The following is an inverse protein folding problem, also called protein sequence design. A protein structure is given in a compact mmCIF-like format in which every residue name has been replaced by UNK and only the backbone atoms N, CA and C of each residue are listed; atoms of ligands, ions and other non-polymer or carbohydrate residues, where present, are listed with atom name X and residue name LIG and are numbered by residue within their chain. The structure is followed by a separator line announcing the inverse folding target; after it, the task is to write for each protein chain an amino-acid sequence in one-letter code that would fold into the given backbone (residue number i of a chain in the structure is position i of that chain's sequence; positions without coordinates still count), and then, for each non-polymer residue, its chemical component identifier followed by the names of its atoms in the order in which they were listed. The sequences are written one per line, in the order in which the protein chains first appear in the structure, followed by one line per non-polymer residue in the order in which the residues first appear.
data_IF_139603682824
#
_entry.id   IF_139603682824
#
_cell.length_a   1.000
_cell.length_b   1.000
_cell.length_c   1.000
_cell.angle_alpha   90.00
_cell.angle_beta   90.00
_cell.angle_gamma   90.00
#
_symmetry.space_group_name_H-M   'P 1'
#
loop_
_entity.id
_entity.type
_entity.pdbx_description
1 polymer ?
#
# COMPACT_ATOMS: atom_id res chain seq x y z
N UNK A 1 18.20 14.20 -47.42
CA UNK A 1 17.36 14.88 -46.52
C UNK A 1 18.05 16.29 -45.57
N UNK A 2 16.81 16.93 -45.87
CA UNK A 2 17.36 18.38 -45.41
C UNK A 2 16.74 18.24 -43.86
N UNK A 3 16.81 19.01 -42.88
CA UNK A 3 16.47 19.61 -41.20
C UNK A 3 15.29 20.01 -41.53
N UNK A 4 14.18 20.18 -40.41
CA UNK A 4 13.38 20.37 -39.85
C UNK A 4 13.62 22.37 -40.38
N UNK A 5 12.54 22.56 -40.63
CA UNK A 5 12.36 24.35 -41.09
C UNK A 5 12.84 25.42 -40.09
N UNK A 6 11.94 24.74 -39.07
CA UNK A 6 11.47 25.27 -37.69
C UNK A 6 11.80 24.07 -36.88
N UNK A 7 12.12 24.58 -35.34
CA UNK A 7 12.42 23.69 -34.09
C UNK A 7 10.93 24.00 -33.67
N UNK A 8 10.40 22.17 -32.75
CA UNK A 8 9.09 22.08 -32.29
C UNK A 8 9.80 21.52 -31.13
N UNK A 9 8.74 21.03 -29.84
CA UNK A 9 9.03 20.65 -28.68
C UNK A 9 8.16 19.35 -29.05
N UNK A 10 9.07 18.19 -28.33
CA UNK A 10 8.85 16.85 -28.68
C UNK A 10 7.16 16.74 -27.69
N UNK A 11 6.34 15.68 -28.61
CA UNK A 11 4.98 15.59 -28.84
C UNK A 11 5.28 14.38 -27.66
N UNK A 12 4.67 14.31 -26.59
CA UNK A 12 4.61 13.60 -25.38
C UNK A 12 5.95 13.46 -24.58
N UNK A 13 5.87 12.70 -23.27
CA UNK A 13 6.63 12.16 -22.61
C UNK A 13 7.41 10.93 -23.04
N UNK A 14 8.95 10.64 -22.92
CA UNK A 14 9.26 9.19 -23.24
C UNK A 14 9.37 8.54 -21.89
N UNK A 15 9.45 9.18 -20.33
CA UNK A 15 9.53 8.50 -19.66
C UNK A 15 8.03 7.44 -19.33
N UNK A 16 6.96 7.87 -19.98
CA UNK A 16 5.54 6.95 -19.88
C UNK A 16 5.68 5.83 -20.99
N UNK A 17 6.76 5.75 -21.74
CA UNK A 17 6.75 4.32 -22.61
C UNK A 17 7.46 3.20 -21.48
N UNK A 18 6.95 1.85 -22.13
CA UNK A 18 5.83 1.71 -23.14
C UNK A 18 4.57 2.27 -23.04
N UNK A 19 3.28 2.87 -24.03
CA UNK A 19 2.09 2.77 -23.17
C UNK A 19 1.35 1.51 -23.61
N UNK A 20 1.33 0.40 -22.61
CA UNK A 20 0.42 -0.69 -22.61
C UNK A 20 -0.34 -0.32 -21.42
N UNK A 21 -1.78 -1.36 -21.85
CA UNK A 21 -2.23 -1.91 -20.81
C UNK A 21 -2.04 -2.42 -19.53
N UNK A 22 -2.18 -2.05 -18.43
CA UNK A 22 -1.82 -2.29 -17.08
C UNK A 22 -1.55 -3.71 -16.71
N UNK A 23 -0.67 -4.67 -16.20
CA UNK A 23 -1.31 -5.91 -15.88
C UNK A 23 -2.10 -6.03 -14.62
N UNK A 24 -2.02 -5.09 -13.65
CA UNK A 24 -2.80 -5.04 -12.67
C UNK A 24 -3.80 -4.28 -12.60
N UNK A 25 -5.47 -4.90 -11.96
CA UNK A 25 -6.21 -3.78 -11.71
C UNK A 25 -5.74 -2.98 -10.62
N UNK A 26 -4.79 -3.23 -9.67
CA UNK A 26 -4.68 -1.89 -8.46
C UNK A 26 -3.35 -1.59 -9.28
N UNK A 27 -3.22 -0.42 -8.97
CA UNK A 27 -1.99 0.61 -8.81
C UNK A 27 -0.75 0.15 -7.81
N UNK A 28 0.78 -0.49 -8.30
CA UNK A 28 1.33 -0.95 -7.50
C UNK A 28 2.41 0.18 -7.28
N UNK A 29 3.15 0.04 -5.72
CA UNK A 29 3.41 1.00 -5.19
C UNK A 29 4.76 0.20 -5.30
N UNK A 30 5.93 0.92 -6.01
CA UNK A 30 7.34 0.55 -6.52
C UNK A 30 8.42 0.82 -5.68
N UNK A 31 8.37 2.24 -4.93
CA UNK A 31 8.93 2.89 -4.02
C UNK A 31 7.84 3.34 -2.82
N UNK A 32 9.03 2.82 -1.41
CA UNK A 32 8.09 3.47 0.06
C UNK A 32 8.67 5.07 0.12
N UNK A 33 8.64 5.59 0.95
CA UNK A 33 9.20 6.27 1.85
C UNK A 33 10.37 5.68 2.42
N UNK A 34 11.46 6.48 2.60
CA UNK A 34 12.51 6.15 3.77
C UNK A 34 12.06 5.93 5.15
N UNK A 35 12.38 4.79 6.30
CA UNK A 35 12.29 4.61 7.05
C UNK A 35 12.89 5.60 7.67
N UNK A 36 12.41 6.17 8.93
CA UNK A 36 12.97 6.92 10.46
C UNK A 36 12.67 6.44 11.69
N UNK A 37 13.93 5.72 12.18
CA UNK A 37 13.29 4.75 13.14
C UNK A 37 12.93 5.49 14.14
N UNK A 38 13.32 7.42 14.77
CA UNK A 38 13.47 7.38 15.18
C UNK A 38 11.86 8.51 15.73
N UNK A 39 10.71 7.80 14.48
CA UNK A 39 9.17 8.46 14.42
C UNK A 39 8.54 6.85 14.93
N UNK A 40 6.99 6.89 15.67
CA UNK A 40 6.91 5.85 15.76
C UNK A 40 6.15 5.02 14.63
N UNK A 41 6.04 4.12 15.11
CA UNK A 41 5.20 2.79 14.00
C UNK A 41 4.05 3.44 13.02
N UNK A 42 4.24 3.79 12.06
CA UNK A 42 2.86 3.63 11.36
C UNK A 42 2.87 2.96 9.63
N UNK A 43 1.77 3.04 8.96
CA UNK A 43 1.25 2.89 7.50
C UNK A 43 2.22 3.93 6.68
N UNK A 44 2.40 3.77 5.60
CA UNK A 44 2.95 4.28 4.53
C UNK A 44 2.21 4.16 3.59
N UNK A 45 1.16 3.18 3.30
CA UNK A 45 0.45 3.36 2.61
C UNK A 45 -1.24 2.87 2.33
N UNK A 46 -1.82 2.97 2.01
CA UNK A 46 -3.51 2.85 2.16
C UNK A 46 -4.49 2.17 0.85
N UNK A 47 -5.57 1.27 0.54
CA UNK A 47 -5.74 1.24 -0.28
C UNK A 47 -7.55 2.03 -0.36
N UNK A 48 -8.00 2.74 -1.08
CA UNK A 48 -9.44 3.59 -1.42
C UNK A 48 -9.76 3.19 -3.06
N UNK A 49 -11.38 3.57 -2.86
CA UNK A 49 -11.69 2.97 -4.21
C UNK A 49 -12.28 4.62 -4.41
N UNK A 50 -12.27 5.05 -5.64
CA UNK A 50 -12.60 6.11 -5.91
C UNK A 50 -14.29 6.56 -6.30
N UNK A 51 -14.99 7.20 -5.68
CA UNK A 51 -16.43 7.10 -5.62
C UNK A 51 -17.25 8.00 -5.92
N UNK A 52 -16.15 9.69 -6.41
CA UNK A 52 -17.02 10.57 -7.43
C UNK A 52 -16.00 12.03 -7.34
N UNK A 53 -16.07 12.48 -7.85
CA UNK A 53 -15.43 14.14 -8.03
C UNK A 53 -16.55 15.08 -7.26
N UNK A 54 -16.22 15.88 -6.59
CA UNK A 54 -17.35 17.43 -6.31
C UNK A 54 -16.21 18.40 -5.95
N UNK A 55 -16.89 19.94 -6.05
CA UNK A 55 -16.20 21.12 -5.59
C UNK A 55 -16.39 21.24 -4.36
N UNK A 56 -15.24 21.79 -3.71
CA UNK A 56 -15.79 22.65 -2.37
C UNK A 56 -15.19 24.09 -2.63
N UNK A 57 -15.83 24.78 -1.65
CA UNK A 57 -15.23 26.05 -1.62
C UNK A 57 -14.91 26.23 -0.28
N UNK A 58 -13.43 26.79 -0.20
CA UNK A 58 -12.35 27.05 0.89
C UNK A 58 -11.75 28.46 0.72
N UNK A 59 -11.45 28.83 1.93
CA UNK A 59 -11.06 29.89 1.60
C UNK A 59 -9.43 29.95 1.30
N UNK A 60 -9.03 30.44 1.12
CA UNK A 60 -7.23 30.04 0.44
C UNK A 60 -6.69 30.91 1.13
N UNK A 61 -5.57 30.66 2.54
CA UNK A 61 -4.57 31.33 3.19
C UNK A 61 -3.35 30.75 2.38
N UNK A 62 -2.42 31.75 1.28
CA UNK A 62 -1.57 31.92 0.82
C UNK A 62 -0.91 33.24 0.41
N UNK A 63 -0.14 33.90 1.64
CA UNK A 63 0.15 34.82 1.16
C UNK A 63 1.38 35.24 0.34
N UNK A 64 0.84 37.04 -0.13
CA UNK A 64 0.96 37.03 -1.46
C UNK A 64 0.39 36.40 -2.52
N UNK A 65 -0.51 36.02 -2.52
CA UNK A 65 -1.27 35.32 -3.65
C UNK A 65 -2.70 36.31 -3.85
N UNK A 66 -3.15 37.36 -4.91
CA UNK A 66 -4.43 37.79 -5.37
C UNK A 66 -5.96 37.16 -5.33
N UNK A 67 -5.24 35.92 -4.41
CA UNK A 67 -6.87 35.38 -4.08
C UNK A 67 -6.93 35.08 -2.58
N UNK A 68 -5.31 35.45 -1.72
CA UNK A 68 -5.60 35.16 -0.33
C UNK A 68 -6.85 36.08 0.70
N UNK A 69 -7.18 35.14 0.93
CA UNK A 69 -8.56 35.54 2.30
C UNK A 69 -9.57 35.43 1.45
N UNK A 70 -9.81 34.79 0.56
CA UNK A 70 -10.65 34.85 -0.87
C UNK A 70 -11.34 33.21 -0.99
N UNK A 71 -12.39 32.97 -0.90
CA UNK A 71 -13.42 31.80 -1.26
C UNK A 71 -12.63 31.12 -2.86
N UNK A 72 -12.04 30.11 -2.85
CA UNK A 72 -11.92 29.76 -3.91
C UNK A 72 -12.52 28.12 -4.51
N UNK A 73 -13.56 27.93 -5.28
CA UNK A 73 -13.84 26.66 -5.78
C UNK A 73 -12.39 25.81 -6.29
N UNK A 74 -12.64 24.51 -5.88
CA UNK A 74 -11.13 23.58 -5.83
C UNK A 74 -12.19 22.61 -6.00
N UNK A 75 -11.77 22.07 -7.18
CA UNK A 75 -12.34 20.55 -7.52
C UNK A 75 -11.10 19.62 -6.75
N UNK A 76 -12.50 18.57 -6.20
CA UNK A 76 -12.07 17.31 -4.98
C UNK A 76 -12.29 15.79 -5.68
N UNK A 77 -11.97 15.07 -5.29
CA UNK A 77 -11.88 13.12 -5.18
C UNK A 77 -12.24 12.76 -4.20
N UNK A 78 -13.62 12.28 -4.29
CA UNK A 78 -13.82 11.29 -3.12
C UNK A 78 -13.25 10.02 -3.27
N UNK A 79 -12.70 9.55 -1.80
CA UNK A 79 -12.04 8.00 -2.39
C UNK A 79 -12.80 7.62 -0.68
N UNK A 80 -13.50 6.60 -1.11
CA UNK A 80 -14.59 5.50 -0.22
C UNK A 80 -12.91 4.28 0.35
N UNK A 81 -12.49 4.63 1.36
CA UNK A 81 -12.16 4.07 1.92
C UNK A 81 -12.28 3.43 3.39
N UNK A 82 -12.97 1.90 2.86
CA UNK A 82 -13.53 0.89 3.93
C UNK A 82 -12.02 0.32 5.32
N UNK A 83 -11.98 -0.25 6.47
CA UNK A 83 -11.17 -0.12 7.06
C UNK A 83 -10.46 -2.10 6.55
N UNK A 84 -9.18 -1.59 6.63
CA UNK A 84 -8.28 -2.45 6.27
C UNK A 84 -8.00 -3.73 7.19
N UNK A 85 -8.05 -4.76 7.08
CA UNK A 85 -7.59 -6.12 7.89
C UNK A 85 -6.29 -6.60 7.67
N UNK A 86 -5.23 -6.51 8.74
CA UNK A 86 -3.75 -7.51 8.15
C UNK A 86 -4.05 -8.87 8.55
N UNK A 87 -4.02 -9.37 7.50
CA UNK A 87 -3.32 -11.03 7.84
C UNK A 87 -2.71 -11.55 7.76
N UNK A 88 -1.14 -11.10 7.80
CA UNK A 88 0.12 -11.51 7.62
C UNK A 88 0.74 -10.06 7.56
N UNK A 89 2.36 -11.07 7.77
CA UNK A 89 3.49 -9.89 7.65
C UNK A 89 4.52 -11.01 6.38
N UNK A 90 5.35 -9.95 5.86
CA UNK A 90 5.81 -10.78 4.88
C UNK A 90 7.19 -9.74 5.35
N UNK A 91 8.54 -10.47 5.66
CA UNK A 91 9.60 -9.65 5.86
C UNK A 91 10.61 -9.80 4.30
N UNK A 92 11.38 -8.27 4.33
CA UNK A 92 12.15 -8.05 3.11
C UNK A 92 13.83 -8.37 4.05
N UNK A 93 14.34 -9.19 3.31
CA UNK A 93 15.78 -8.98 3.33
C UNK A 93 16.95 -8.36 2.79
N UNK A 94 17.44 -7.63 2.38
CA UNK A 94 18.80 -6.41 1.51
C UNK A 94 19.83 -7.57 1.60
N UNK A 95 19.73 -8.09 0.07
CA UNK A 95 20.70 -8.64 -0.68
C UNK A 95 21.37 -7.83 -1.83
N UNK A 96 22.65 -7.86 -2.44
CA UNK A 96 23.30 -7.04 -2.56
C UNK A 96 22.46 -6.59 -4.19
N UNK A 97 21.77 -7.35 -4.44
CA UNK A 97 20.44 -7.80 -5.87
C UNK A 97 19.45 -6.77 -5.53
N UNK A 98 19.26 -6.22 -4.48
CA UNK A 98 17.87 -5.67 -3.61
C UNK A 98 17.71 -6.40 -2.77
N UNK A 99 16.34 -5.93 -2.32
CA UNK A 99 15.41 -6.48 -1.33
C UNK A 99 14.78 -7.81 -1.72
N UNK A 100 14.87 -8.93 -0.80
CA UNK A 100 14.37 -10.24 -1.04
C UNK A 100 13.21 -10.74 -0.06
N UNK A 101 12.51 -11.35 -0.75
CA UNK A 101 11.31 -11.91 0.44
C UNK A 101 11.82 -13.14 1.42
N UNK A 102 12.33 -12.72 2.81
CA UNK A 102 12.74 -14.06 3.56
C UNK A 102 11.76 -15.08 4.50
N UNK A 103 10.84 -14.43 4.87
CA UNK A 103 9.65 -15.49 5.17
C UNK A 103 7.85 -14.27 5.32
N UNK A 104 7.13 -15.13 4.93
CA UNK A 104 5.55 -14.61 5.31
C UNK A 104 5.01 -15.01 6.52
N UNK A 105 4.42 -14.82 7.21
CA UNK A 105 4.11 -15.27 8.32
C UNK A 105 2.40 -14.74 8.05
N UNK A 106 1.40 -15.84 8.22
CA UNK A 106 0.10 -15.19 8.27
C UNK A 106 -0.74 -15.54 9.65
N UNK A 107 -1.80 -14.30 9.57
CA UNK A 107 -2.66 -14.54 10.88
C UNK A 107 -3.50 -16.33 11.14
N UNK A 108 -3.74 -16.01 11.95
CA UNK A 108 -4.58 -17.64 12.58
C UNK A 108 -5.69 -18.04 11.52
N UNK A 109 -6.54 -16.52 12.17
CA UNK A 109 -7.88 -16.65 11.35
C UNK A 109 -7.82 -15.84 10.31
N UNK A 110 -8.29 -16.51 9.04
CA UNK A 110 -8.18 -15.27 7.53
C UNK A 110 -10.04 -15.81 7.74
N UNK A 111 -9.91 -14.42 7.37
CA UNK A 111 -11.55 -14.26 6.51
C UNK A 111 -11.70 -14.87 5.30
N UNK A 112 -12.99 -15.32 4.73
CA UNK A 112 -13.06 -16.17 3.89
C UNK A 112 -12.74 -14.78 2.43
N UNK A 113 -13.72 -13.64 2.89
CA UNK A 113 -13.05 -12.97 1.53
C UNK A 113 -12.00 -12.64 1.47
N UNK A 114 -10.44 -12.96 2.41
CA UNK A 114 -9.33 -12.88 1.95
C UNK A 114 -9.33 -14.23 1.30
N UNK A 115 -9.45 -15.44 1.70
CA UNK A 115 -9.56 -16.72 1.13
C UNK A 115 -9.78 -16.73 -0.31
N UNK A 116 -11.01 -15.86 -0.78
CA UNK A 116 -11.28 -16.40 -2.05
C UNK A 116 -10.20 -15.05 -3.66
N UNK A 117 -9.00 -14.36 -2.80
CA UNK A 117 -8.32 -14.04 -3.69
C UNK A 117 -7.29 -15.22 -4.35
N UNK A 118 -7.03 -16.18 -3.09
CA UNK A 118 -6.32 -17.59 -4.13
C UNK A 118 -7.13 -18.10 -5.09
N UNK A 119 -8.27 -17.80 -5.20
CA UNK A 119 -9.08 -18.79 -5.94
C UNK A 119 -9.35 -18.11 -7.09
N UNK A 120 -9.38 -18.42 -8.56
CA UNK A 120 -9.77 -17.90 -9.93
C UNK A 120 -11.71 -17.70 -9.94
N UNK A 121 -11.74 -19.51 -9.40
CA UNK A 121 -13.60 -19.86 -9.40
C UNK A 121 -13.64 -20.48 -8.15
N UNK A 122 -14.33 -19.38 -7.02
CA UNK A 122 -13.91 -19.39 -5.88
C UNK A 122 -15.43 -21.04 -5.05
N UNK A 123 -16.63 -20.45 -6.17
CA UNK A 123 -17.65 -20.74 -6.09
C UNK A 123 -17.63 -22.68 -6.30
N UNK A 124 -16.26 -22.58 -7.27
CA UNK A 124 -16.79 -24.38 -7.74
C UNK A 124 -15.60 -25.32 -6.99
N UNK A 125 -14.45 -24.38 -5.95
CA UNK A 125 -13.70 -25.01 -5.46
C UNK A 125 -13.59 -25.47 -4.50
N UNK A 126 -13.12 -26.24 -3.59
CA UNK A 126 -13.07 -27.29 -2.36
C UNK A 126 -12.89 -26.25 -1.52
N UNK A 127 -11.85 -25.16 -1.76
CA UNK A 127 -11.63 -23.38 -0.23
C UNK A 127 -10.46 -24.22 0.62
N UNK A 128 -9.53 -24.88 0.21
CA UNK A 128 -8.58 -25.56 1.20
C UNK A 128 -7.38 -24.66 1.58
N UNK A 129 -7.88 -23.32 1.05
CA UNK A 129 -6.81 -22.50 1.49
C UNK A 129 -5.83 -21.84 2.84
N UNK A 130 -5.24 -22.06 3.67
CA UNK A 130 -5.06 -21.61 4.58
C UNK A 130 -5.02 -22.51 5.51
N UNK A 131 -6.27 -23.63 5.14
CA UNK A 131 -6.70 -24.78 6.27
C UNK A 131 -5.10 -25.12 7.07
N UNK A 132 -4.19 -25.85 6.66
CA UNK A 132 -2.83 -26.66 7.25
C UNK A 132 -2.54 -25.73 7.88
N UNK A 133 -2.42 -24.39 7.45
CA UNK A 133 -1.93 -23.07 8.30
C UNK A 133 -2.22 -22.71 9.53
N UNK A 134 -3.17 -22.50 9.40
CA UNK A 134 -4.74 -22.23 10.51
C UNK A 134 -3.94 -23.22 11.82
N UNK A 135 -3.99 -24.64 11.33
CA UNK A 135 -3.80 -25.25 12.25
C UNK A 135 -2.17 -25.40 13.02
N UNK A 136 -1.42 -25.09 12.29
CA UNK A 136 -0.11 -24.44 13.02
C UNK A 136 0.03 -23.64 14.66
N UNK A 137 -1.03 -22.58 13.98
CA UNK A 137 -1.07 -22.39 15.51
C UNK A 137 -1.39 -22.79 16.56
N UNK A 138 -2.47 -23.84 16.52
CA UNK A 138 -2.79 -24.69 17.30
C UNK A 138 -2.34 -25.68 18.11
N UNK A 139 -1.12 -26.52 17.04
CA UNK A 139 -0.41 -26.96 17.41
C UNK A 139 0.99 -26.53 18.18
N UNK A 140 1.88 -27.18 19.75
CA UNK A 140 2.00 -26.30 20.13
C UNK A 140 3.85 -26.34 18.94
N UNK A 141 4.15 -27.21 18.86
CA UNK A 141 5.24 -27.20 17.30
C UNK A 141 5.30 -26.36 16.48
N UNK A 142 4.32 -26.16 16.19
CA UNK A 142 3.60 -25.03 15.38
C UNK A 142 4.00 -23.51 15.51
N UNK A 143 3.35 -23.48 16.82
CA UNK A 143 3.49 -22.25 17.39
C UNK A 143 5.37 -21.93 17.96
N UNK A 144 5.75 -22.99 18.28
CA UNK A 144 7.45 -22.77 18.37
C UNK A 144 8.13 -22.40 16.88
N UNK A 145 7.95 -23.29 15.90
CA UNK A 145 7.92 -22.54 14.75
C UNK A 145 7.68 -21.45 14.06
N UNK A 146 6.24 -20.77 14.37
CA UNK A 146 6.09 -19.39 13.95
C UNK A 146 6.89 -18.39 15.07
N UNK A 147 7.19 -18.51 16.33
CA UNK A 147 8.12 -17.74 16.72
C UNK A 147 9.73 -17.79 17.00
N UNK A 148 9.93 -18.70 16.20
CA UNK A 148 11.52 -18.76 15.87
C UNK A 148 11.61 -18.20 14.05
N UNK A 149 10.22 -18.32 13.71
CA UNK A 149 9.96 -17.08 12.38
C UNK A 149 10.26 -15.83 12.79
N UNK A 150 9.53 -15.11 13.84
CA UNK A 150 9.28 -13.97 14.29
C UNK A 150 10.43 -13.56 14.72
N UNK A 151 11.09 -14.33 15.89
CA UNK A 151 12.64 -14.14 15.89
C UNK A 151 13.55 -14.13 14.97
N UNK A 152 13.72 -14.86 14.11
CA UNK A 152 14.32 -14.51 12.93
C UNK A 152 13.75 -13.21 11.88
N UNK A 153 12.53 -13.15 12.23
CA UNK A 153 11.77 -11.59 11.36
C UNK A 153 12.51 -10.28 12.34
N UNK A 154 12.55 -10.50 13.42
CA UNK A 154 13.44 -9.53 14.27
C UNK A 154 14.63 -8.85 13.69
N UNK A 155 15.48 -10.15 13.69
CA UNK A 155 16.89 -9.83 13.09
C UNK A 155 17.46 -9.58 12.61
N UNK A 156 16.65 -10.18 11.20
CA UNK A 156 16.98 -9.95 10.16
C UNK A 156 16.63 -9.17 8.83
N UNK A 157 16.04 -8.32 9.43
CA UNK A 157 14.73 -7.86 8.19
C UNK A 157 14.62 -6.38 8.83
N UNK A 158 14.57 -5.69 7.81
CA UNK A 158 14.81 -4.41 7.37
C UNK A 158 13.69 -3.68 7.50
N UNK A 159 12.66 -4.34 6.40
CA UNK A 159 11.29 -3.29 6.25
C UNK A 159 10.49 -4.94 5.99
N UNK A 160 9.61 -4.76 7.23
CA UNK A 160 8.27 -5.32 6.91
C UNK A 160 6.88 -5.12 6.57
N UNK A 161 5.91 -5.77 5.56
CA UNK A 161 5.14 -5.46 4.97
C UNK A 161 3.94 -6.21 5.76
N UNK A 162 2.78 -5.75 6.11
CA UNK A 162 1.74 -6.13 5.97
C UNK A 162 0.95 -6.52 4.58
N UNK A 163 0.52 -7.76 4.70
CA UNK A 163 -1.27 -7.69 3.55
C UNK A 163 -1.56 -7.75 4.28
N UNK A 164 -2.25 -6.60 3.38
CA UNK A 164 -4.02 -6.29 3.69
C UNK A 164 -4.67 -6.17 2.38
N UNK A 165 -5.41 -7.36 2.66
CA UNK A 165 -6.54 -7.24 1.68
C UNK A 165 -7.64 -6.51 1.51
N UNK A 166 -8.30 -5.49 0.62
CA UNK A 166 -9.80 -5.13 0.41
C UNK A 166 -10.84 -6.20 0.30
N UNK A 167 -11.81 -5.54 0.74
CA UNK A 167 -13.15 -6.47 0.58
C UNK A 167 -13.51 -6.55 -0.39
N UNK A 168 -13.69 -5.68 -1.50
CA UNK A 168 -14.31 -5.81 -2.81
C UNK A 168 -14.17 -5.99 -3.95
N UNK A 169 -12.70 -5.88 -4.25
CA UNK A 169 -11.61 -6.49 -5.68
C UNK A 169 -10.65 -7.35 -5.22
N UNK A 170 -10.21 -7.94 -6.45
CA UNK A 170 -9.31 -9.19 -6.39
C UNK A 170 -7.68 -8.29 -6.21
N UNK A 171 -7.69 -7.35 -5.66
CA UNK A 171 -6.35 -6.26 -5.72
C UNK A 171 -5.23 -6.72 -4.53
N UNK A 172 -4.57 -7.72 -3.91
CA UNK A 172 -3.53 -8.17 -3.17
C UNK A 172 -2.60 -6.80 -3.43
N UNK A 173 -2.87 -5.98 -1.97
CA UNK A 173 -1.78 -5.16 -1.90
C UNK A 173 -0.83 -5.46 -0.79
N UNK A 174 0.42 -5.28 -0.81
CA UNK A 174 1.20 -5.22 0.34
C UNK A 174 0.93 -3.60 0.83
N UNK A 175 0.99 -3.14 2.15
CA UNK A 175 1.03 -2.07 2.53
C UNK A 175 2.19 -2.58 3.44
N UNK A 176 3.02 -1.32 3.16
CA UNK A 176 4.44 -1.61 4.05
C UNK A 176 3.87 -1.04 5.11
N UNK A 177 4.81 -1.42 6.27
CA UNK A 177 4.79 -1.18 7.71
C UNK A 177 6.02 -1.15 7.99
N UNK A 178 6.47 0.02 7.68
CA UNK A 178 8.27 -0.26 8.38
C UNK A 178 8.23 0.33 10.07
N UNK A 179 8.82 -0.85 10.57
CA UNK A 179 9.04 -1.07 12.10
C UNK A 179 10.13 -1.57 12.21
N UNK A 180 10.55 -0.82 13.06
CA UNK A 180 12.07 -1.37 13.82
C UNK A 180 10.67 -1.73 15.46
N UNK A 181 10.63 -3.35 14.94
CA UNK A 181 10.06 -3.98 16.09
C UNK A 181 10.52 -4.39 17.09
N UNK A 182 9.29 -3.50 17.96
CA UNK A 182 9.45 -4.20 19.59
C UNK A 182 7.83 -4.48 19.62
N UNK A 183 7.63 -5.92 19.39
CA UNK A 183 6.39 -6.58 19.47
C UNK A 183 6.19 -6.80 20.70
N UNK A 184 5.02 -6.59 21.49
CA UNK A 184 4.54 -7.17 22.49
C UNK A 184 3.91 -8.39 21.82
N UNK A 185 4.22 -9.90 22.78
CA UNK A 185 3.28 -10.82 22.35
C UNK A 185 1.76 -10.37 22.58
N UNK A 186 0.76 -10.35 21.88
CA UNK A 186 -0.45 -10.12 22.42
C UNK A 186 -1.65 -10.19 20.96
N UNK A 187 -1.96 -11.70 21.32
CA UNK A 187 -3.36 -11.67 20.31
C UNK A 187 -4.10 -10.90 19.84
N UNK A 188 -4.91 -10.15 18.75
CA UNK A 188 -5.38 -9.37 18.65
C UNK A 188 -4.89 -8.08 18.18
N UNK A 189 -4.49 -7.49 17.08
CA UNK A 189 -4.29 -6.48 16.41
C UNK A 189 -5.19 -6.06 15.58
N UNK A 190 -6.71 -5.79 16.39
CA UNK A 190 -7.58 -4.91 16.17
C UNK A 190 -7.18 -3.15 15.95
N UNK A 191 -5.70 -2.82 15.08
CA UNK A 191 -5.82 -1.27 15.21
C UNK A 191 -7.00 -0.73 14.13
N UNK A 192 -7.77 -0.01 14.97
CA UNK A 192 -8.75 1.14 14.50
C UNK A 192 -7.71 2.31 14.32
N UNK A 193 -7.39 2.46 13.03
CA UNK A 193 -6.75 3.75 13.33
C UNK A 193 -7.69 5.13 12.80
N UNK A 194 -8.04 6.27 13.67
CA UNK A 194 -8.49 7.10 13.36
C UNK A 194 -8.66 7.66 11.72
N UNK A 195 -9.70 8.25 11.48
CA UNK A 195 -10.05 9.19 10.29
C UNK A 195 -9.48 10.46 10.62
N UNK A 196 -8.51 10.56 10.26
CA UNK A 196 -8.00 12.10 9.79
C UNK A 196 -6.80 12.62 9.39
N UNK A 197 -6.83 12.50 7.26
CA UNK A 197 -5.55 12.83 6.51
C UNK A 197 -6.63 13.20 5.69
N UNK A 198 -6.76 15.03 5.69
CA UNK A 198 -6.86 15.77 4.03
C UNK A 198 -6.36 14.94 3.13
N UNK A 199 -6.12 14.30 1.87
CA UNK A 199 -5.81 14.40 0.93
C UNK A 199 -6.21 15.45 -0.16
N UNK A 200 -5.58 16.36 0.27
CA UNK A 200 -5.57 17.84 -0.76
C UNK A 200 -4.96 17.44 -2.10
N UNK A 201 -5.58 17.25 -3.07
CA UNK A 201 -5.05 17.10 -4.50
C UNK A 201 -4.12 16.05 -4.88
N UNK A 202 -4.79 15.24 -5.51
CA UNK A 202 -3.84 14.80 -6.83
C UNK A 202 -4.07 15.64 -8.14
N UNK A 203 -3.80 16.80 -8.17
CA UNK A 203 -3.63 17.41 -9.54
C UNK A 203 -2.44 17.47 -10.08
N UNK A 204 -2.81 16.52 -11.48
CA UNK A 204 -1.88 16.56 -12.95
C UNK A 204 -0.33 15.98 -12.22
N UNK A 205 0.10 15.55 -13.29
CA UNK A 205 0.96 14.77 -13.64
C UNK A 205 2.12 16.20 -14.28
N UNK A 206 2.58 17.15 -13.58
CA UNK A 206 3.52 17.71 -14.27
C UNK A 206 4.63 17.87 -12.58
N UNK A 207 5.91 17.15 -12.98
CA UNK A 207 6.86 17.16 -12.04
C UNK A 207 7.59 18.18 -12.84
N UNK A 208 7.38 19.38 -12.12
CA UNK A 208 8.80 20.57 -12.13
C UNK A 208 9.69 20.06 -11.58
N UNK A 209 10.74 19.64 -12.23
CA UNK A 209 12.60 19.46 -12.19
C UNK A 209 12.50 21.34 -10.96
N UNK A 210 13.07 21.14 -10.04
CA UNK A 210 13.91 22.44 -9.39
C UNK A 210 15.13 21.60 -8.21
N UNK A 211 16.34 21.84 -9.08
CA UNK A 211 17.94 21.75 -8.24
C UNK A 211 17.93 20.43 -7.89
#
# INVERSE_FOLDING_TARGET
MSHKKFSAPRDGSLGFLPQKRSSRHGGKVKSFSKDDPSKPVHLTAFLGYKAGMIHIVQEVDRPGSKVNKKEVVEAVTILETPPMVVVGTVGYMEIPRGLRTFKTVFAEHISDECKRRFYKNWHKSKKKAFTKYCKKWQDEDGKKQLEKDFSSMKKYYQVICGLAPSPRLECSSYIIAHCNVCLPSSSCLSTSVSQSAGITGLSHCTWLMCH
#
